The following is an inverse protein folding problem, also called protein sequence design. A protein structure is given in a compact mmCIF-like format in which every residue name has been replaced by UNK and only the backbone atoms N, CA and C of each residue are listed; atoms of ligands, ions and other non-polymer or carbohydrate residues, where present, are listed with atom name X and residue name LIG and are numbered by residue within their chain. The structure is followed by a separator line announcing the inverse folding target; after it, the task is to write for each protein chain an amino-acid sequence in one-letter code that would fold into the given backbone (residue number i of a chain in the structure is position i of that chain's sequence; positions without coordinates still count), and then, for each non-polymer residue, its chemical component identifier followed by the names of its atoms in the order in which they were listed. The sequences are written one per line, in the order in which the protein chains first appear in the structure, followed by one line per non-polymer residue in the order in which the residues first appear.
data_IF_091030137300
#
_entry.id   IF_091030137300
#
_cell.length_a   1.000
_cell.length_b   1.000
_cell.length_c   1.000
_cell.angle_alpha   90.00
_cell.angle_beta   90.00
_cell.angle_gamma   90.00
#
_symmetry.space_group_name_H-M   'P 1'
#
loop_
_entity.id
_entity.type
_entity.pdbx_description
1 polymer ?
#
# COMPACT_ATOMS: atom_id res chain seq x y z
N UNK A 1 -8.08 9.70 38.61
CA UNK A 1 -6.76 10.74 37.72
C UNK A 1 -5.90 9.16 37.45
N UNK A 2 -5.55 9.15 36.12
CA UNK A 2 -5.21 8.03 35.78
C UNK A 2 -6.34 7.04 34.82
N UNK A 3 -6.44 7.58 34.06
CA UNK A 3 -7.63 6.29 32.92
C UNK A 3 -6.33 5.36 32.31
N UNK A 4 -5.60 4.81 32.24
CA UNK A 4 -5.10 3.86 31.66
C UNK A 4 -5.82 2.78 30.13
N UNK A 5 -5.93 3.90 29.66
CA UNK A 5 -6.34 3.51 28.28
C UNK A 5 -5.08 2.58 27.78
N UNK A 6 -5.81 1.10 27.25
CA UNK A 6 -5.36 0.45 26.54
C UNK A 6 -4.80 0.94 25.21
N UNK A 7 -3.71 1.69 24.40
CA UNK A 7 -3.00 1.51 23.62
C UNK A 7 -2.71 0.38 23.06
N UNK A 8 -4.01 -0.26 21.84
CA UNK A 8 -3.26 -1.46 21.06
C UNK A 8 -2.38 -0.92 20.53
N UNK A 9 -0.98 -1.51 20.03
CA UNK A 9 0.27 -1.32 19.78
C UNK A 9 -0.20 -1.57 17.91
N UNK A 10 -1.11 -1.04 17.71
CA UNK A 10 -0.98 -0.75 16.18
C UNK A 10 -1.31 0.62 15.84
N UNK A 11 0.41 1.05 15.99
CA UNK A 11 1.06 2.36 15.13
C UNK A 11 1.10 2.13 13.77
N UNK A 12 0.00 1.93 13.42
CA UNK A 12 0.05 2.05 11.69
C UNK A 12 -0.20 3.82 11.81
N UNK A 13 0.24 4.55 12.19
CA UNK A 13 0.95 5.81 11.84
C UNK A 13 2.17 6.08 10.30
N UNK A 14 1.09 5.35 9.55
CA UNK A 14 1.40 5.36 7.83
C UNK A 14 1.07 7.23 7.50
N UNK A 15 3.00 7.51 7.97
CA UNK A 15 2.97 9.23 7.39
C UNK A 15 2.82 9.00 5.54
N UNK A 16 1.62 9.42 5.06
CA UNK A 16 1.40 9.68 3.41
C UNK A 16 2.28 10.96 2.99
N UNK A 17 2.94 11.48 2.50
CA UNK A 17 3.59 12.54 2.33
C UNK A 17 2.88 13.03 0.74
N UNK A 18 2.54 11.39 0.18
CA UNK A 18 2.42 12.10 -1.23
C UNK A 18 1.01 10.87 -1.81
N UNK A 19 0.33 10.99 -2.86
CA UNK A 19 -0.42 10.42 -3.81
C UNK A 19 -0.02 9.78 -5.05
N UNK A 20 0.28 8.95 -5.31
CA UNK A 20 0.49 8.29 -6.50
C UNK A 20 -0.53 7.19 -7.50
N UNK A 21 -0.93 7.20 -8.78
CA UNK A 21 -1.37 6.41 -9.50
C UNK A 21 -0.76 5.48 -10.33
N UNK A 22 0.39 6.17 -10.76
CA UNK A 22 1.53 5.19 -11.71
C UNK A 22 2.92 4.67 -10.70
N UNK A 23 3.01 3.23 -10.42
CA UNK A 23 3.96 2.89 -9.71
C UNK A 23 5.62 3.10 -9.98
N UNK A 24 5.97 3.76 -10.86
CA UNK A 24 6.87 4.47 -11.63
C UNK A 24 7.07 5.91 -10.76
N UNK A 25 6.17 7.05 -10.57
CA UNK A 25 6.20 7.96 -9.62
C UNK A 25 6.18 8.14 -8.26
N UNK A 26 6.00 7.10 -7.73
CA UNK A 26 5.83 6.05 -6.62
C UNK A 26 6.96 6.52 -5.72
N UNK A 27 6.96 7.63 -4.57
CA UNK A 27 8.09 7.88 -3.27
C UNK A 27 8.55 7.19 -2.20
N UNK A 28 9.12 7.13 -1.82
CA UNK A 28 9.15 7.29 -0.07
C UNK A 28 7.85 7.74 0.38
N UNK A 29 7.23 6.87 1.10
CA UNK A 29 5.90 7.69 2.36
C UNK A 29 4.49 8.00 1.22
N UNK A 30 4.94 7.46 -0.10
CA UNK A 30 3.79 7.91 -0.68
C UNK A 30 2.37 6.40 -0.75
N UNK A 31 1.51 6.99 -0.77
CA UNK A 31 -0.10 5.89 -0.76
C UNK A 31 -0.07 6.04 -2.33
N UNK A 32 0.16 4.20 -3.07
CA UNK A 32 0.17 3.93 -4.46
C UNK A 32 -1.66 3.91 -4.24
N UNK A 33 -2.32 4.30 -5.38
CA UNK A 33 -3.65 3.76 -6.10
C UNK A 33 -3.61 2.93 -7.65
N UNK A 34 -3.55 1.49 -6.88
CA UNK A 34 -3.70 0.41 -7.51
C UNK A 34 -5.32 -0.04 -8.19
N UNK A 35 -5.82 1.66 -9.26
CA UNK A 35 -6.83 1.25 -9.84
C UNK A 35 -7.32 0.87 -10.69
N UNK A 36 -8.11 -0.52 -11.08
CA UNK A 36 -8.55 -1.02 -11.80
C UNK A 36 -8.45 -0.60 -13.35
N UNK A 37 -8.17 -0.86 -14.12
CA UNK A 37 -8.18 -0.55 -15.49
C UNK A 37 -8.94 -1.03 -16.29
N UNK A 38 -9.58 -0.65 -17.46
CA UNK A 38 -10.38 -1.68 -18.50
C UNK A 38 -9.16 -2.89 -19.36
N UNK A 39 -8.07 -3.08 -19.27
CA UNK A 39 -7.43 -3.69 -19.64
C UNK A 39 -5.84 -4.12 -18.96
N UNK A 40 -5.84 -3.70 -18.01
CA UNK A 40 -4.73 -4.30 -16.56
C UNK A 40 -5.07 -4.16 -15.23
N UNK A 41 -4.82 -4.80 -14.93
CA UNK A 41 -5.37 -4.76 -12.71
C UNK A 41 -4.18 -4.14 -12.26
N UNK A 42 -4.88 -3.19 -11.89
CA UNK A 42 -3.49 -2.36 -11.10
C UNK A 42 -2.77 -3.36 -9.98
N UNK A 43 -3.26 -4.19 -9.52
CA UNK A 43 -2.55 -4.99 -8.80
C UNK A 43 -1.28 -5.95 -9.10
N UNK A 44 -0.80 -6.21 -10.62
CA UNK A 44 0.17 -6.44 -10.63
C UNK A 44 1.68 -5.22 -10.49
N UNK A 45 0.81 -3.91 -10.18
CA UNK A 45 1.98 -2.96 -10.41
C UNK A 45 2.28 -2.85 -8.23
N UNK A 46 1.18 -3.62 -7.65
CA UNK A 46 2.00 -3.06 -5.95
C UNK A 46 3.13 -3.34 -5.48
N UNK A 47 3.96 -4.81 -6.57
CA UNK A 47 4.75 -5.06 -5.89
C UNK A 47 6.14 -3.78 -5.96
N UNK A 48 5.59 -3.73 -7.43
CA UNK A 48 6.57 -2.31 -7.62
C UNK A 48 6.64 -1.35 -7.12
N UNK A 49 5.77 -0.57 -6.61
CA UNK A 49 5.24 0.12 -5.77
C UNK A 49 5.62 -0.11 -4.34
N UNK A 50 5.16 -0.75 -3.99
CA UNK A 50 6.48 -1.37 -2.58
C UNK A 50 7.42 -1.19 -2.57
N UNK A 51 8.23 -1.53 -3.68
CA UNK A 51 9.82 -1.63 -3.80
C UNK A 51 10.23 -0.24 -3.95
N UNK A 52 9.34 0.26 -4.47
CA UNK A 52 9.96 2.21 -4.69
C UNK A 52 9.44 2.86 -3.17
N UNK A 53 9.02 2.41 -2.35
CA UNK A 53 8.91 2.73 -0.54
C UNK A 53 7.53 3.48 -0.76
N UNK A 54 6.17 2.91 -1.55
CA UNK A 54 5.27 3.28 -1.14
C UNK A 54 4.71 2.87 0.24
N UNK A 55 4.00 3.70 1.07
CA UNK A 55 3.76 3.26 2.84
C UNK A 55 2.20 2.62 3.09
N UNK A 56 2.01 3.02 1.82
CA UNK A 56 0.51 1.96 1.91
C UNK A 56 -0.24 2.28 0.14
N UNK A 57 -0.86 0.83 -0.20
CA UNK A 57 -1.06 0.61 -1.24
C UNK A 57 -3.14 0.71 -0.70
N UNK A 58 -3.97 0.92 -2.19
CA UNK A 58 -5.23 1.24 -2.39
C UNK A 58 -5.65 0.42 -3.43
N UNK A 59 -6.06 -0.69 -3.32
CA UNK A 59 -6.58 -1.53 -4.38
C UNK A 59 -7.95 -2.03 -4.35
N UNK A 60 -8.57 -2.62 -5.33
CA UNK A 60 -9.68 -2.56 -5.65
C UNK A 60 -10.09 -4.38 -6.11
N UNK A 61 -10.99 -4.88 -5.62
CA UNK A 61 -10.97 -6.48 -5.80
C UNK A 61 -9.97 -7.02 -5.07
N UNK A 62 -9.88 -8.68 -5.70
CA UNK A 62 -9.13 -9.79 -4.36
C UNK A 62 -7.94 -9.57 -5.45
N UNK A 63 -7.14 -9.56 -4.36
CA UNK A 63 -5.40 -9.78 -4.41
C UNK A 63 -5.44 -11.69 -4.34
N UNK A 64 -4.97 -12.12 -5.61
CA UNK A 64 -4.55 -13.48 -5.47
C UNK A 64 -3.38 -14.22 -4.57
N UNK A 65 -3.20 -15.32 -4.41
CA UNK A 65 -2.20 -16.00 -3.53
C UNK A 65 -0.64 -15.78 -3.72
N UNK A 66 -0.41 -15.81 -5.11
CA UNK A 66 0.64 -15.75 -5.64
C UNK A 66 0.95 -13.57 -6.19
N UNK A 67 0.17 -12.65 -6.22
CA UNK A 67 0.05 -11.40 -6.16
C UNK A 67 0.46 -10.99 -4.48
N UNK A 68 -0.03 -11.87 -3.75
CA UNK A 68 -0.21 -11.69 -1.83
C UNK A 68 0.89 -11.65 -1.81
N UNK A 69 1.72 -12.59 -2.07
CA UNK A 69 3.58 -13.31 -2.45
C UNK A 69 4.43 -12.49 -2.59
N UNK A 70 4.28 -11.92 -3.90
CA UNK A 70 4.73 -11.05 -4.47
C UNK A 70 5.06 -9.63 -4.02
N UNK A 71 3.85 -9.51 -3.30
CA UNK A 71 3.95 -7.95 -2.22
C UNK A 71 4.58 -8.26 -0.91
N UNK A 72 4.52 -9.10 -0.60
CA UNK A 72 5.11 -9.42 0.78
C UNK A 72 6.50 -9.45 0.70
N UNK A 73 7.16 -10.42 -0.16
CA UNK A 73 8.35 -10.19 -1.00
C UNK A 73 9.11 -9.44 -1.60
N UNK A 74 8.32 -7.94 -1.98
CA UNK A 74 9.03 -6.35 -2.49
C UNK A 74 9.00 -5.67 -1.04
#
# INVERSE_FOLDING_TARGET
RAEDGISSPNNTDACIEGLAFDSRDVKENYLFFALPGTHTTGNKFIAQAVSCGASAVIFQDEITQEEQSQIKAA
#
